data_IF_326256374074
#
_entry.id   IF_326256374074
#
_cell.length_a   1.000
_cell.length_b   1.000
_cell.length_c   1.000
_cell.angle_alpha   90.00
_cell.angle_beta   90.00
_cell.angle_gamma   90.00
#
_symmetry.space_group_name_H-M   'P 1'
#
loop_
_entity.id
_entity.type
_entity.pdbx_description
1 polymer ?
#
# COMPACT_ATOMS: atom_id res chain seq x y z
N UNK A 1 -22.37 26.16 -33.48
CA UNK A 1 -22.89 26.92 -32.25
C UNK A 1 -22.74 27.98 -31.82
N UNK A 2 -23.16 29.40 -31.50
CA UNK A 2 -23.10 30.21 -31.10
C UNK A 2 -23.01 30.73 -29.86
N UNK A 3 -21.61 31.20 -29.27
CA UNK A 3 -22.59 31.27 -27.38
C UNK A 3 -22.55 32.58 -27.36
N UNK A 4 -23.79 32.62 -26.68
CA UNK A 4 -23.77 34.62 -26.50
C UNK A 4 -23.07 34.66 -25.01
N UNK A 5 -22.04 35.44 -24.91
CA UNK A 5 -22.12 36.34 -23.57
C UNK A 5 -23.21 36.99 -23.22
N UNK A 6 -22.99 37.11 -21.64
CA UNK A 6 -23.79 37.91 -21.60
C UNK A 6 -22.94 38.60 -20.21
N UNK A 7 -22.57 40.09 -20.48
CA UNK A 7 -21.96 40.85 -18.60
C UNK A 7 -22.95 41.15 -18.12
N UNK A 8 -22.67 40.80 -16.75
CA UNK A 8 -23.62 41.74 -15.84
C UNK A 8 -22.32 42.59 -15.16
N UNK A 9 -22.42 43.54 -15.20
CA UNK A 9 -21.48 44.48 -14.75
C UNK A 9 -22.37 44.95 -13.55
N UNK A 10 -21.21 44.68 -12.47
CA UNK A 10 -21.18 44.67 -11.16
C UNK A 10 -19.81 46.09 -11.36
N UNK A 11 -20.34 47.00 -10.26
CA UNK A 11 -19.46 48.08 -9.61
C UNK A 11 -18.51 48.41 -8.64
N UNK A 12 -18.48 46.90 -8.23
CA UNK A 12 -17.22 46.60 -7.44
C UNK A 12 -15.94 45.66 -8.40
N UNK A 13 -14.98 47.06 -8.62
CA UNK A 13 -13.96 46.68 -9.48
C UNK A 13 -12.93 45.28 -9.59
N UNK A 14 -13.86 44.23 -9.41
CA UNK A 14 -13.06 42.76 -9.47
C UNK A 14 -14.01 42.13 -10.76
N UNK A 15 -13.32 41.57 -11.76
CA UNK A 15 -13.98 40.48 -12.49
C UNK A 15 -13.69 39.14 -12.36
N UNK A 16 -15.09 38.98 -11.44
CA UNK A 16 -14.16 36.88 -10.95
C UNK A 16 -15.52 36.64 -12.23
N UNK A 17 -14.76 36.02 -13.25
CA UNK A 17 -15.26 35.04 -14.31
C UNK A 17 -14.86 33.71 -13.46
N UNK A 18 -16.17 32.82 -13.55
CA UNK A 18 -16.54 31.80 -13.08
C UNK A 18 -17.18 30.65 -14.26
N UNK A 19 -16.09 29.80 -14.14
CA UNK A 19 -16.19 28.95 -15.64
C UNK A 19 -16.58 27.23 -14.42
N UNK A 20 -17.81 27.08 -14.80
CA UNK A 20 -17.99 24.94 -13.51
C UNK A 20 -17.98 24.49 -14.91
N UNK A 21 -16.93 23.90 -14.23
CA UNK A 21 -16.57 23.07 -15.65
C UNK A 21 -16.59 21.57 -13.90
N UNK A 22 -16.91 20.46 -14.28
CA UNK A 22 -17.21 19.08 -13.48
C UNK A 22 -15.59 18.44 -13.38
N UNK A 23 -15.19 18.18 -11.90
CA UNK A 23 -13.94 17.05 -11.87
C UNK A 23 -12.93 17.54 -12.28
N UNK A 24 -12.49 18.54 -10.95
CA UNK A 24 -11.27 17.81 -10.22
C UNK A 24 -10.66 19.19 -9.09
N UNK A 25 -10.53 18.51 -7.48
CA UNK A 25 -10.34 19.28 -6.99
C UNK A 25 -8.65 19.27 -6.75
N UNK A 26 -8.66 21.02 -7.51
CA UNK A 26 -7.56 21.06 -7.59
C UNK A 26 -7.36 22.01 -6.14
N UNK A 27 -5.95 21.58 -5.45
CA UNK A 27 -5.58 22.73 -4.60
C UNK A 27 -4.60 23.69 -4.66
N UNK A 28 -5.33 24.88 -3.94
CA UNK A 28 -4.93 26.29 -4.10
C UNK A 28 -3.56 26.30 -3.75
N UNK A 29 -2.69 26.36 -4.57
CA UNK A 29 -1.45 26.85 -3.89
C UNK A 29 -1.13 28.46 -3.81
N UNK A 30 -1.41 29.50 -2.83
CA UNK A 30 -0.90 30.29 -3.13
C UNK A 30 0.18 30.77 -3.67
N UNK A 31 0.21 32.17 -5.32
CA UNK A 31 1.13 32.36 -5.49
C UNK A 31 1.34 33.68 -4.80
N UNK A 32 3.02 33.54 -4.95
CA UNK A 32 3.61 34.73 -4.35
C UNK A 32 3.16 36.45 -4.90
N UNK A 33 2.37 37.70 -4.26
CA UNK A 33 2.17 38.56 -5.17
C UNK A 33 3.21 39.45 -5.45
N UNK A 34 3.75 39.28 -6.58
CA UNK A 34 4.87 40.26 -7.44
C UNK A 34 4.69 41.50 -7.41
N UNK A 35 5.13 42.51 -7.14
CA UNK A 35 4.86 44.06 -6.78
C UNK A 35 5.32 44.97 -7.74
N UNK A 36 6.25 44.13 -8.72
CA UNK A 36 6.60 45.56 -9.64
C UNK A 36 6.75 44.42 -11.28
N UNK A 37 5.99 45.08 -12.21
CA UNK A 37 6.76 44.56 -13.64
C UNK A 37 7.76 44.21 -14.24
N UNK A 38 8.66 44.61 -13.18
CA UNK A 38 10.58 44.83 -13.43
C UNK A 38 10.82 43.08 -13.10
N UNK A 39 10.22 42.74 -12.45
CA UNK A 39 10.50 41.03 -11.45
C UNK A 39 9.62 39.74 -13.05
N UNK A 40 8.95 40.00 -12.98
CA UNK A 40 8.21 39.28 -14.58
C UNK A 40 9.28 39.17 -15.52
N UNK A 41 9.92 39.93 -16.22
CA UNK A 41 11.01 39.93 -17.30
C UNK A 41 11.85 39.23 -17.53
N UNK A 42 12.60 38.68 -15.82
CA UNK A 42 13.32 37.42 -15.60
C UNK A 42 12.77 36.47 -16.06
N UNK A 43 12.02 36.24 -15.14
CA UNK A 43 11.01 34.93 -15.39
C UNK A 43 11.02 34.16 -17.06
N UNK A 44 11.14 35.25 -17.74
CA UNK A 44 10.90 34.36 -19.31
C UNK A 44 11.91 34.08 -19.93
N UNK A 45 13.50 34.04 -19.56
CA UNK A 45 14.37 33.70 -20.11
C UNK A 45 14.68 32.25 -19.47
N UNK A 46 13.72 31.20 -19.46
CA UNK A 46 13.88 29.97 -19.65
C UNK A 46 14.16 28.95 -20.99
N UNK A 47 15.40 28.43 -20.90
CA UNK A 47 15.28 28.24 -22.83
C UNK A 47 13.56 26.93 -23.06
N UNK A 48 12.88 26.98 -23.70
CA UNK A 48 12.03 26.04 -23.96
C UNK A 48 12.56 24.82 -24.37
N UNK A 49 12.43 23.67 -23.35
CA UNK A 49 13.05 22.60 -23.45
C UNK A 49 12.15 22.11 -24.89
N UNK A 50 12.17 22.52 -25.65
CA UNK A 50 10.90 22.39 -26.56
C UNK A 50 12.12 21.67 -28.34
N UNK A 51 13.13 20.84 -27.84
CA UNK A 51 13.74 20.23 -28.95
C UNK A 51 15.02 19.20 -28.40
N UNK A 52 14.13 17.73 -27.77
CA UNK A 52 14.75 16.72 -27.81
C UNK A 52 13.63 15.54 -27.41
N UNK A 53 13.01 15.73 -28.29
CA UNK A 53 12.59 14.49 -28.30
C UNK A 53 12.62 13.34 -29.29
N UNK A 54 14.46 12.88 -29.11
CA UNK A 54 14.46 11.95 -30.41
C UNK A 54 13.85 10.87 -29.80
N UNK A 55 13.02 10.06 -30.88
CA UNK A 55 12.36 8.81 -30.68
C UNK A 55 13.66 7.42 -30.52
N UNK A 56 13.24 7.72 -29.45
CA UNK A 56 14.24 6.10 -28.63
C UNK A 56 12.94 4.71 -29.08
N UNK A 57 13.75 4.48 -29.87
CA UNK A 57 13.37 3.53 -30.25
C UNK A 57 13.20 2.30 -29.00
N UNK A 58 11.67 1.60 -29.33
CA UNK A 58 11.62 1.00 -28.21
C UNK A 58 12.38 -0.10 -28.33
N UNK A 59 13.60 0.06 -27.55
CA UNK A 59 14.50 -1.21 -27.04
C UNK A 59 12.98 -2.32 -26.33
N UNK A 60 12.40 -3.29 -26.54
CA UNK A 60 12.15 -4.37 -26.12
C UNK A 60 12.79 -4.45 -24.81
N UNK A 61 13.19 -4.09 -23.72
CA UNK A 61 13.99 -4.55 -22.52
C UNK A 61 12.88 -5.95 -22.22
N UNK A 62 13.45 -7.18 -22.95
CA UNK A 62 13.11 -8.58 -22.29
C UNK A 62 12.77 -8.04 -21.34
N UNK A 63 12.15 -8.11 -20.22
CA UNK A 63 11.59 -8.09 -18.76
C UNK A 63 12.32 -9.46 -18.74
N UNK A 64 13.38 -9.33 -17.99
CA UNK A 64 14.01 -10.25 -16.95
C UNK A 64 13.30 -10.96 -16.17
N UNK A 65 12.82 -11.79 -16.61
CA UNK A 65 11.44 -13.01 -15.61
C UNK A 65 12.35 -13.14 -14.65
N UNK A 66 12.17 -12.54 -13.29
CA UNK A 66 12.48 -12.97 -12.16
C UNK A 66 12.85 -13.94 -11.68
N UNK A 67 13.74 -15.25 -11.47
CA UNK A 67 13.88 -16.12 -11.01
C UNK A 67 12.79 -16.50 -10.01
N UNK A 68 11.62 -17.06 -10.35
CA UNK A 68 10.89 -17.67 -9.52
C UNK A 68 10.91 -18.78 -8.46
N UNK A 69 11.69 -17.86 -7.42
CA UNK A 69 11.80 -18.81 -6.08
C UNK A 69 11.19 -20.12 -5.88
N UNK A 70 11.98 -20.87 -6.28
CA UNK A 70 11.23 -21.96 -6.03
C UNK A 70 9.80 -22.44 -4.04
N UNK A 71 8.71 -22.13 -4.35
CA UNK A 71 7.81 -22.13 -3.21
C UNK A 71 8.17 -23.32 -2.26
N UNK A 72 8.01 -23.45 -1.12
CA UNK A 72 8.21 -24.53 -0.05
C UNK A 72 7.32 -25.41 -0.51
N UNK A 73 7.19 -26.48 -0.38
CA UNK A 73 6.07 -27.72 -0.56
C UNK A 73 5.14 -27.18 0.07
N UNK A 74 5.22 -26.95 1.56
CA UNK A 74 4.01 -26.11 2.46
C UNK A 74 3.67 -24.90 1.53
N UNK A 75 3.86 -23.87 0.94
CA UNK A 75 3.56 -22.69 0.38
C UNK A 75 3.02 -23.03 -1.60
N UNK A 76 3.52 -23.77 -1.73
CA UNK A 76 2.73 -24.76 -3.27
C UNK A 76 1.31 -25.29 -3.07
N UNK A 77 1.51 -26.38 -1.77
CA UNK A 77 0.35 -27.11 -1.28
C UNK A 77 -0.71 -25.98 -0.87
N UNK A 78 -0.47 -24.89 0.01
CA UNK A 78 -1.31 -23.34 -0.10
C UNK A 78 -1.76 -23.39 -0.69
N UNK A 79 -1.17 -22.56 -1.85
CA UNK A 79 -1.39 -22.16 -3.10
C UNK A 79 -2.72 -23.29 -3.79
N UNK A 80 -1.89 -23.99 -3.71
CA UNK A 80 -3.08 -25.05 -4.86
C UNK A 80 -4.20 -25.06 -4.15
N UNK A 81 -4.75 -25.45 -2.52
CA UNK A 81 -5.60 -25.01 -2.02
C UNK A 81 -6.28 -23.97 -1.86
N UNK A 82 -5.13 -22.57 -2.32
CA UNK A 82 -5.77 -21.77 -2.01
C UNK A 82 -6.77 -21.13 -3.40
N UNK A 83 -6.50 -21.35 -4.98
CA UNK A 83 -7.04 -21.78 -5.91
C UNK A 83 -8.27 -22.55 -5.94
N UNK A 84 -8.36 -23.89 -5.62
CA UNK A 84 -9.19 -24.69 -5.17
C UNK A 84 -10.36 -23.98 -4.15
N UNK A 85 -9.96 -23.30 -3.37
CA UNK A 85 -10.98 -23.19 -2.05
C UNK A 85 -11.85 -21.82 -2.76
N UNK A 86 -10.78 -20.69 -4.18
CA UNK A 86 -11.63 -19.67 -4.12
C UNK A 86 -13.05 -20.38 -5.25
N UNK A 87 -12.63 -21.59 -5.53
CA UNK A 87 -13.69 -22.66 -6.45
C UNK A 87 -14.37 -23.13 -5.82
N UNK A 88 -14.12 -23.72 -4.56
CA UNK A 88 -14.94 -24.49 -4.21
C UNK A 88 -15.44 -23.99 -2.55
N UNK A 89 -15.35 -23.05 -2.26
CA UNK A 89 -15.49 -22.41 -1.24
C UNK A 89 -15.05 -23.22 0.61
N UNK A 90 -14.39 -24.10 0.71
CA UNK A 90 -14.05 -25.11 1.64
C UNK A 90 -13.03 -24.02 2.70
N UNK A 91 -13.78 -23.86 3.72
CA UNK A 91 -13.37 -23.13 5.00
C UNK A 91 -12.06 -23.20 5.34
N UNK A 92 -11.07 -22.05 4.21
CA UNK A 92 -9.72 -22.21 4.77
C UNK A 92 -9.90 -21.03 6.51
N UNK A 93 -9.24 -21.02 7.35
CA UNK A 93 -9.25 -20.16 8.68
C UNK A 93 -8.60 -19.34 8.71
N UNK A 94 -9.29 -18.27 8.19
CA UNK A 94 -8.07 -17.11 8.25
C UNK A 94 -8.59 -15.90 9.24
N UNK A 95 -6.97 -15.43 8.98
CA UNK A 95 -7.21 -14.05 10.14
C UNK A 95 -6.86 -12.90 9.26
N UNK A 96 -7.96 -12.20 9.75
CA UNK A 96 -7.83 -10.86 9.19
C UNK A 96 -6.94 -9.39 9.88
N UNK A 97 -6.17 -8.94 9.57
CA UNK A 97 -5.69 -7.68 10.06
C UNK A 97 -5.52 -6.57 9.39
N UNK A 98 -5.39 -5.39 10.05
CA UNK A 98 -5.22 -4.31 9.51
C UNK A 98 -3.56 -3.90 9.81
N UNK A 99 -3.32 -3.19 9.12
CA UNK A 99 -1.95 -2.44 9.11
C UNK A 99 -1.55 -1.13 8.07
N UNK A 100 -0.65 -0.42 9.05
CA UNK A 100 -0.16 0.81 8.66
C UNK A 100 0.61 0.07 7.05
N UNK A 101 0.80 1.89 6.68
CA UNK A 101 1.29 1.37 5.02
C UNK A 101 2.65 1.15 5.10
N UNK A 102 3.08 1.36 6.09
CA UNK A 102 4.84 1.04 5.34
C UNK A 102 5.13 -0.35 6.15
N UNK A 103 4.87 -1.11 7.10
CA UNK A 103 4.43 -2.26 7.19
C UNK A 103 3.99 -3.40 6.14
N UNK A 104 3.15 -2.59 5.63
CA UNK A 104 2.09 -3.30 4.31
C UNK A 104 2.92 -3.22 3.24
N UNK A 105 3.54 -2.58 3.01
CA UNK A 105 4.85 -2.12 2.08
C UNK A 105 5.96 -3.32 1.96
N UNK A 106 6.23 -3.25 2.87
CA UNK A 106 7.44 -4.63 3.06
C UNK A 106 6.58 -5.96 3.08
N UNK A 107 5.75 -6.33 3.43
CA UNK A 107 4.93 -7.04 3.86
C UNK A 107 4.58 -7.65 1.58
N UNK A 108 4.00 -6.52 1.31
CA UNK A 108 3.75 -6.59 -0.48
C UNK A 108 4.88 -7.29 -1.54
N UNK A 109 6.20 -6.91 -0.85
CA UNK A 109 7.31 -7.17 -1.44
C UNK A 109 8.26 -8.79 -0.53
N UNK A 110 7.27 -8.99 0.22
CA UNK A 110 7.82 -10.22 1.04
C UNK A 110 8.94 -10.09 1.57
N UNK A 111 9.39 -9.46 2.11
CA UNK A 111 10.77 -8.75 2.42
C UNK A 111 10.08 -9.03 4.49
N UNK A 112 9.16 -8.49 4.85
CA UNK A 112 8.75 -8.63 6.01
C UNK A 112 8.11 -10.05 5.97
N UNK A 113 8.57 -10.84 6.56
CA UNK A 113 8.31 -12.54 6.90
C UNK A 113 7.54 -13.40 8.52
N UNK A 114 7.32 -11.80 9.47
CA UNK A 114 7.19 -12.08 10.93
C UNK A 114 6.28 -11.10 10.99
N UNK A 115 4.98 -11.37 11.48
CA UNK A 115 4.35 -10.45 11.85
C UNK A 115 4.29 -10.38 13.92
N UNK A 116 4.05 -9.55 14.12
CA UNK A 116 4.10 -9.17 15.77
C UNK A 116 3.31 -8.29 16.71
N UNK A 117 2.49 -8.98 17.04
CA UNK A 117 1.26 -8.84 17.98
C UNK A 117 1.68 -8.58 19.53
N UNK A 118 1.32 -7.55 19.79
CA UNK A 118 1.44 -7.29 21.99
C UNK A 118 0.52 -8.55 22.53
N UNK A 119 0.67 -9.16 23.52
CA UNK A 119 0.45 -10.21 23.97
C UNK A 119 -0.91 -9.32 24.69
N UNK A 120 -1.99 -8.97 24.70
CA UNK A 120 -2.92 -8.30 24.61
C UNK A 120 -4.50 -9.19 25.07
N UNK A 121 -5.45 -8.76 25.89
CA UNK A 121 -6.68 -9.66 25.77
C UNK A 121 -7.51 -9.92 24.75
N UNK A 122 -7.37 -8.46 23.70
CA UNK A 122 -8.09 -8.86 22.02
C UNK A 122 -7.26 -9.78 20.95
N UNK A 123 -6.25 -9.56 21.51
CA UNK A 123 -4.95 -10.64 20.84
C UNK A 123 -5.19 -12.45 21.00
N UNK A 124 -5.05 -12.21 22.40
CA UNK A 124 -5.48 -13.61 23.17
C UNK A 124 -6.84 -14.42 22.93
N UNK A 125 -7.81 -13.67 22.37
CA UNK A 125 -9.33 -14.11 22.27
C UNK A 125 -9.31 -14.58 21.07
N UNK A 126 -8.17 -13.74 19.92
CA UNK A 126 -8.62 -14.03 18.55
C UNK A 126 -7.19 -14.59 18.06
N UNK A 127 -6.17 -15.25 18.76
CA UNK A 127 -5.35 -16.21 18.44
C UNK A 127 -5.21 -17.80 19.17
N UNK A 128 -5.68 -17.55 20.73
CA UNK A 128 -6.23 -18.59 21.26
C UNK A 128 -7.43 -19.23 21.27
N UNK A 129 -7.63 -20.28 21.53
CA UNK A 129 -8.69 -20.65 22.01
C UNK A 129 -8.83 -20.93 23.78
N UNK A 130 -10.09 -21.72 24.05
CA UNK A 130 -10.46 -21.32 25.42
C UNK A 130 -10.33 -22.49 26.26
N UNK A 131 -8.96 -22.81 25.87
CA UNK A 131 -7.92 -23.64 26.47
C UNK A 131 -6.93 -23.52 26.51
N UNK A 132 -6.30 -22.30 26.12
CA UNK A 132 -5.11 -21.16 26.25
C UNK A 132 -4.44 -22.20 24.96
N UNK A 133 -4.87 -22.75 24.10
CA UNK A 133 -3.57 -23.35 23.19
C UNK A 133 -4.28 -22.33 22.13
N UNK A 134 -2.89 -22.00 20.89
CA UNK A 134 -2.97 -21.20 19.96
C UNK A 134 -4.02 -21.92 18.46
N UNK A 135 -4.49 -21.23 18.29
CA UNK A 135 -5.46 -21.30 17.26
C UNK A 135 -4.64 -21.93 15.88
N UNK A 136 -5.47 -22.34 14.71
CA UNK A 136 -4.57 -23.05 13.75
C UNK A 136 -5.49 -22.40 12.85
N UNK A 137 -4.50 -21.31 11.98
CA UNK A 137 -5.25 -20.53 10.94
C UNK A 137 -3.86 -21.14 9.51
N UNK A 138 -4.97 -20.85 8.37
CA UNK A 138 -4.32 -21.59 6.98
C UNK A 138 -3.73 -20.01 6.48
N UNK A 139 -3.97 -18.81 6.47
CA UNK A 139 -3.91 -17.83 6.16
C UNK A 139 -4.51 -16.41 6.93
N UNK A 140 -3.65 -15.56 6.90
CA UNK A 140 -3.71 -14.02 6.66
C UNK A 140 -4.03 -13.03 5.70
N UNK A 141 -5.40 -12.06 6.33
CA UNK A 141 -5.59 -11.36 4.72
C UNK A 141 -5.55 -9.93 6.08
N UNK A 142 -3.81 -9.29 5.21
CA UNK A 142 -4.09 -8.46 5.64
C UNK A 142 -4.33 -7.05 4.93
N UNK A 143 -4.92 -5.95 5.35
CA UNK A 143 -5.39 -4.67 4.96
C UNK A 143 -4.78 -3.50 5.03
N UNK A 144 -4.61 -2.98 4.01
CA UNK A 144 -4.18 -1.21 4.51
C UNK A 144 -5.34 -0.32 4.40
N UNK A 145 -5.92 0.16 5.44
CA UNK A 145 -7.09 1.02 5.95
C UNK A 145 -8.74 0.24 6.00
N UNK A 146 -9.60 1.15 5.62
CA UNK A 146 -11.19 0.86 5.47
C UNK A 146 -11.53 0.64 4.42
N UNK A 147 -12.55 0.24 3.88
CA UNK A 147 -13.25 -0.10 2.52
C UNK A 147 -13.29 -1.13 1.62
N UNK A 148 -14.09 -1.24 0.82
CA UNK A 148 -13.42 -2.41 -0.16
C UNK A 148 -12.61 -2.41 -1.22
N UNK A 149 -12.33 -0.94 -1.42
CA UNK A 149 -11.16 -0.52 -2.15
C UNK A 149 -9.84 -1.10 -2.20
N UNK A 150 -9.64 -1.18 -0.82
CA UNK A 150 -8.30 -0.52 -0.33
C UNK A 150 -7.52 -1.69 -0.75
N UNK A 151 -6.06 -1.70 -0.40
CA UNK A 151 -5.18 -2.87 -0.63
C UNK A 151 -5.27 -3.82 0.25
N UNK A 152 -5.01 -4.83 -0.31
CA UNK A 152 -5.23 -6.19 0.23
C UNK A 152 -4.44 -7.40 -0.23
N UNK A 153 -3.46 -7.87 0.70
CA UNK A 153 -3.20 -8.89 0.69
C UNK A 153 -3.22 -10.39 1.06
N UNK A 154 -3.25 -11.80 0.85
CA UNK A 154 -3.14 -13.10 1.97
C UNK A 154 -2.24 -13.99 1.51
N UNK A 155 -1.53 -13.69 2.66
CA UNK A 155 -0.30 -14.48 2.60
C UNK A 155 -0.55 -16.08 3.81
N UNK A 156 0.33 -16.93 3.26
CA UNK A 156 0.03 -18.35 4.07
C UNK A 156 0.92 -18.15 5.14
N UNK A 157 0.13 -18.60 6.70
CA UNK A 157 0.44 -18.98 7.81
C UNK A 157 1.65 -19.89 7.66
N UNK A 158 2.81 -19.91 8.23
CA UNK A 158 3.42 -21.25 8.41
C UNK A 158 3.07 -21.44 9.89
N UNK A 159 3.31 -20.19 10.78
CA UNK A 159 3.52 -21.17 11.98
C UNK A 159 2.53 -19.51 13.14
N UNK A 160 2.54 -20.02 14.75
CA UNK A 160 1.89 -18.99 15.11
C UNK A 160 2.70 -19.37 16.51
N UNK A 161 3.47 -18.18 17.15
CA UNK A 161 4.08 -18.98 18.54
C UNK A 161 4.34 -17.53 19.49
N UNK A 162 4.57 -18.26 21.02
CA UNK A 162 4.46 -17.41 22.10
C UNK A 162 5.61 -16.98 21.72
N UNK A 163 6.05 -15.66 21.92
CA UNK A 163 7.47 -15.05 22.50
C UNK A 163 7.44 -14.37 23.63
N UNK A 164 8.41 -15.42 24.61
CA UNK A 164 8.24 -15.58 26.16
C UNK A 164 9.18 -14.24 26.58
N UNK A 165 9.18 -13.10 25.95
CA UNK A 165 9.76 -11.84 26.38
C UNK A 165 11.51 -11.98 25.91
N UNK A 166 12.47 -12.67 24.53
CA UNK A 166 13.09 -11.98 23.17
C UNK A 166 12.76 -11.03 23.36
N UNK A 167 14.25 -10.21 23.33
CA UNK A 167 14.01 -9.15 21.99
C UNK A 167 14.65 -9.23 20.99
N UNK A 168 13.12 -8.71 20.01
CA UNK A 168 13.35 -8.35 18.67
C UNK A 168 13.99 -7.38 17.93
N UNK A 169 14.73 -7.04 17.21
CA UNK A 169 14.83 -6.03 16.50
C UNK A 169 15.09 -6.27 15.18
N UNK A 170 14.55 -5.39 14.02
CA UNK A 170 14.31 -5.49 12.82
C UNK A 170 14.30 -3.97 12.28
N UNK A 171 15.04 -4.11 10.98
CA UNK A 171 14.95 -2.74 10.14
C UNK A 171 14.94 -3.22 8.81
N UNK A 172 14.00 -2.58 8.24
CA UNK A 172 13.50 -2.91 6.49
C UNK A 172 13.97 -2.07 5.92
N UNK A 173 14.35 -2.31 4.56
CA UNK A 173 14.50 -1.08 3.32
C UNK A 173 14.07 -0.46 3.45
N UNK A 174 12.66 0.06 3.99
CA UNK A 174 11.78 1.50 3.47
C UNK A 174 12.16 2.24 4.59
N UNK A 175 13.01 1.72 5.71
CA UNK A 175 13.30 2.64 6.97
C UNK A 175 12.28 1.86 7.93
N UNK A 176 11.45 1.59 8.01
CA UNK A 176 10.54 0.57 8.84
C UNK A 176 11.54 -0.10 10.07
N UNK A 177 11.55 0.60 11.22
CA UNK A 177 12.38 -0.42 12.75
C UNK A 177 11.33 -0.70 13.50
N UNK A 178 11.52 -2.02 13.96
CA UNK A 178 9.96 -2.88 14.84
C UNK A 178 11.56 -3.05 15.77
N UNK A 179 10.82 -2.65 17.32
CA UNK A 179 12.43 -3.15 18.37
C UNK A 179 10.80 -3.35 19.24
N UNK A 180 11.38 -5.11 20.22
CA UNK A 180 10.40 -5.28 21.03
C UNK A 180 10.70 -5.47 22.01
N UNK A 181 10.39 -5.28 23.27
CA UNK A 181 11.83 -5.54 24.91
C UNK A 181 11.91 -6.62 25.13
N UNK A 182 12.23 -7.19 25.68
CA UNK A 182 12.95 -8.18 26.12
C UNK A 182 11.31 -8.57 27.24
N UNK A 183 10.94 -7.58 28.28
CA UNK A 183 9.59 -7.90 29.06
C UNK A 183 8.42 -8.11 28.76
N UNK A 184 8.26 -7.89 27.73
CA UNK A 184 6.76 -8.10 26.80
C UNK A 184 6.63 -9.63 26.23
N UNK A 185 5.83 -10.04 26.93
CA UNK A 185 4.85 -11.31 25.67
C UNK A 185 4.24 -10.57 24.92
N UNK A 186 4.84 -11.33 23.33
CA UNK A 186 4.41 -11.14 22.00
C UNK A 186 4.13 -12.32 21.41
N UNK A 187 2.88 -12.10 20.64
CA UNK A 187 2.87 -13.10 19.31
C UNK A 187 3.28 -12.78 18.15
N UNK A 188 3.81 -13.92 17.47
CA UNK A 188 4.61 -14.19 16.56
C UNK A 188 4.09 -15.04 14.98
N UNK A 189 3.83 -14.31 14.61
CA UNK A 189 3.09 -15.12 13.28
C UNK A 189 4.24 -14.99 12.19
N UNK A 190 4.45 -16.31 11.60
CA UNK A 190 5.62 -16.70 10.77
C UNK A 190 4.68 -16.73 8.99
N UNK A 191 4.94 -16.07 8.31
CA UNK A 191 4.72 -15.83 6.80
C UNK A 191 4.67 -16.45 6.06
N UNK A 192 4.31 -17.31 5.64
CA UNK A 192 4.88 -17.92 3.97
C UNK A 192 4.65 -17.26 3.18
N UNK A 193 4.26 -17.61 2.10
CA UNK A 193 4.06 -17.06 0.39
C UNK A 193 2.76 -16.21 0.37
N UNK A 194 2.92 -15.21 -0.39
CA UNK A 194 1.91 -14.46 -0.73
C UNK A 194 1.20 -15.00 -1.82
N UNK A 195 -0.60 -15.21 -1.26
CA UNK A 195 -1.49 -16.15 -2.37
C UNK A 195 -1.99 -15.15 -2.98
N UNK A 196 -2.04 -14.17 -2.73
CA UNK A 196 -3.10 -12.99 -3.75
C UNK A 196 -2.59 -11.80 -3.06
N UNK A 197 -2.77 -10.86 -4.15
CA UNK A 197 -2.92 -9.70 -4.02
C UNK A 197 -4.27 -8.66 -4.70
N UNK A 198 -4.60 -7.36 -3.99
CA UNK A 198 -5.50 -6.86 -4.65
C UNK A 198 -5.14 -5.36 -4.25
N UNK A 199 -5.29 -4.16 -5.40
CA UNK A 199 -4.75 -2.67 -4.93
C UNK A 199 -4.16 -3.00 -4.92
N UNK A 200 -2.85 -3.42 -5.18
CA UNK A 200 -1.14 -3.24 -4.67
C UNK A 200 -0.55 -2.30 -5.61
N UNK A 201 -0.62 -1.74 -6.76
CA UNK A 201 -0.01 -1.11 -7.81
C UNK A 201 0.72 -0.03 -7.47
N UNK A 202 0.15 1.02 -6.52
CA UNK A 202 0.81 1.65 -5.45
C UNK A 202 1.93 1.24 -4.66
N UNK A 203 2.19 -0.15 -4.70
CA UNK A 203 3.47 -0.69 -4.42
C UNK A 203 4.18 -1.43 -5.49
N UNK A 204 3.64 -1.04 -6.42
CA UNK A 204 4.60 -1.93 -8.14
C UNK A 204 4.08 -2.66 -8.02
N UNK A 205 3.39 -3.21 -7.35
CA UNK A 205 2.82 -4.89 -8.15
C UNK A 205 1.55 -4.84 -7.71
N UNK A 206 1.10 -5.10 -9.53
CA UNK A 206 -0.60 -5.19 -9.83
C UNK A 206 -0.52 -7.02 -10.02
#
# INVERSE_FOLDING_TARGET
>A
MLARLQCCSCKCGILVCSYTTRKSSLVLQQLPFYSSTAEIKNYIKMPTIASSLKRSSKKKVAAKRLPVRKLSAKSASLLRRWHFFRRTGRNLRRLRLELAAPAFAVMVSGEKKEEFREFKSHWTKRLENGAGKLQKFDVVEFRNGYGDDKPLIVIAINRIRLNAGTAISRLYSNGLSIEIPKTRKTYVIELGAVLYRKNCGKYGYN
#
